data_IF_887922837698
#
_entry.id   IF_887922837698
#
_cell.length_a   1.000
_cell.length_b   1.000
_cell.length_c   1.000
_cell.angle_alpha   90.00
_cell.angle_beta   90.00
_cell.angle_gamma   90.00
#
_symmetry.space_group_name_H-M   'P 1'
#
loop_
_entity.id
_entity.type
_entity.pdbx_description
1 polymer ?
#
# COMPACT_ATOMS: atom_id res chain seq x y z
N UNK A 1 -12.38 3.57 -6.32
CA UNK A 1 -10.41 4.06 -6.72
C UNK A 1 -10.12 3.25 -7.90
N UNK A 2 -10.14 4.18 -9.07
CA UNK A 2 -9.33 4.02 -9.99
C UNK A 2 -7.56 3.67 -10.68
N UNK A 3 -7.57 2.43 -9.97
CA UNK A 3 -5.91 2.05 -10.25
C UNK A 3 -6.23 1.78 -11.83
N UNK A 4 -4.96 2.75 -12.65
CA UNK A 4 -4.90 2.06 -14.18
C UNK A 4 -4.68 0.36 -14.29
N UNK A 5 -4.46 0.17 -13.64
CA UNK A 5 -3.67 -1.33 -13.21
C UNK A 5 -4.30 -2.01 -12.09
N UNK A 6 -5.13 -3.50 -12.51
CA UNK A 6 -5.42 -4.25 -11.47
C UNK A 6 -4.18 -4.76 -10.55
N UNK A 7 -4.35 -4.23 -9.70
CA UNK A 7 -3.08 -4.80 -8.59
C UNK A 7 -3.62 -4.51 -6.81
N UNK A 8 -3.41 -5.42 -6.22
CA UNK A 8 -3.25 -5.44 -4.94
C UNK A 8 -2.51 -4.27 -4.25
N UNK A 9 -3.01 -4.08 -2.76
CA UNK A 9 -2.15 -3.01 -2.02
C UNK A 9 -0.94 -3.71 -1.50
N UNK A 10 -1.18 -5.29 -1.66
CA UNK A 10 0.15 -5.90 -0.94
C UNK A 10 1.39 -6.05 -1.87
N UNK A 11 2.94 -5.82 -1.43
CA UNK A 11 3.70 -5.11 -1.75
C UNK A 11 4.23 -6.63 -2.53
N UNK A 12 5.14 -6.41 -3.81
CA UNK A 12 5.56 -8.03 -4.40
C UNK A 12 6.29 -8.46 -3.12
N UNK A 13 6.33 -10.06 -2.75
CA UNK A 13 7.03 -10.96 -1.60
C UNK A 13 6.13 -10.02 -0.12
N UNK A 14 4.92 -9.34 -0.20
CA UNK A 14 4.76 -9.16 0.95
C UNK A 14 4.90 -8.13 1.66
N UNK A 15 3.91 -7.78 2.45
CA UNK A 15 4.55 -6.60 3.56
C UNK A 15 6.01 -6.99 4.51
N UNK A 16 7.23 -6.45 4.89
CA UNK A 16 7.81 -6.58 5.50
C UNK A 16 7.46 -7.08 7.02
N UNK A 17 8.15 -8.42 7.95
CA UNK A 17 7.13 -8.39 8.99
C UNK A 17 6.08 -8.58 9.19
N UNK A 18 5.25 -8.69 8.23
CA UNK A 18 3.47 -8.68 8.24
C UNK A 18 3.30 -10.10 7.46
N UNK A 19 3.03 -9.67 6.10
CA UNK A 19 2.37 -10.99 5.41
C UNK A 19 1.65 -10.38 4.44
N UNK A 20 0.22 -10.77 3.73
CA UNK A 20 -0.15 -10.36 2.39
C UNK A 20 -1.32 -9.99 3.48
N UNK A 21 -1.92 -8.63 3.15
CA UNK A 21 -2.94 -8.20 3.53
C UNK A 21 -4.29 -8.81 2.42
N UNK A 22 -5.45 -9.62 2.98
CA UNK A 22 -6.74 -10.06 2.31
C UNK A 22 -7.76 -9.73 2.48
N UNK A 23 -7.86 -9.20 3.62
CA UNK A 23 -9.30 -8.67 3.73
C UNK A 23 -8.82 -6.72 3.60
N UNK A 24 -10.72 -6.44 4.06
CA UNK A 24 -10.48 -5.17 4.03
C UNK A 24 -9.55 -4.59 4.75
N UNK A 25 -8.99 -2.77 3.96
CA UNK A 25 -7.88 -2.25 4.46
C UNK A 25 -7.99 -0.68 4.34
N UNK A 26 -7.59 -0.05 5.27
CA UNK A 26 -7.51 1.53 5.02
C UNK A 26 -6.38 1.76 4.90
N UNK A 27 -6.03 2.85 4.41
CA UNK A 27 -4.49 3.23 3.68
C UNK A 27 -4.90 4.80 4.24
N UNK A 28 -4.23 4.89 6.19
CA UNK A 28 -3.93 6.60 6.42
C UNK A 28 -2.60 7.31 6.16
N UNK A 29 -2.49 8.50 6.06
CA UNK A 29 -1.70 9.30 5.40
C UNK A 29 -0.71 9.76 6.88
N UNK A 30 0.28 9.15 5.75
CA UNK A 30 1.85 9.01 7.22
C UNK A 30 2.17 8.14 7.42
N UNK A 31 2.67 8.04 9.18
CA UNK A 31 2.70 6.73 10.14
C UNK A 31 1.68 6.80 11.67
N UNK A 32 1.49 5.23 11.97
CA UNK A 32 0.86 5.44 12.96
C UNK A 32 1.93 4.94 13.93
N UNK A 33 1.18 4.81 15.50
CA UNK A 33 2.16 3.73 16.69
C UNK A 33 2.45 2.89 16.36
N UNK A 34 3.38 2.54 16.72
CA UNK A 34 3.76 0.76 17.12
C UNK A 34 4.85 0.08 15.79
N UNK A 35 5.09 -1.17 16.14
CA UNK A 35 5.85 -2.15 15.12
C UNK A 35 4.42 -2.43 14.51
N UNK A 36 4.91 -3.16 13.39
CA UNK A 36 4.03 -3.88 12.30
C UNK A 36 3.51 -5.13 13.00
N UNK A 37 2.06 -5.54 12.92
CA UNK A 37 1.54 -6.50 13.53
C UNK A 37 0.93 -5.90 15.63
N UNK A 38 0.87 -5.01 15.19
CA UNK A 38 0.25 -4.42 16.44
C UNK A 38 -1.54 -3.65 16.14
N UNK A 39 -2.50 -4.37 16.94
CA UNK A 39 -3.59 -4.04 16.87
C UNK A 39 -3.47 -2.31 17.39
N UNK A 40 -4.24 -1.68 16.68
CA UNK A 40 -4.75 -0.21 16.41
C UNK A 40 -6.47 0.13 16.70
N UNK A 41 -6.65 0.57 17.81
CA UNK A 41 -8.11 1.21 17.70
C UNK A 41 -7.81 2.45 17.48
N UNK A 42 -8.91 2.78 15.87
CA UNK A 42 -9.27 3.81 15.41
C UNK A 42 -10.65 4.49 16.16
N UNK A 43 -10.08 5.80 16.42
CA UNK A 43 -11.12 6.45 17.07
C UNK A 43 -12.16 7.69 16.19
N UNK A 44 -13.01 7.92 16.21
CA UNK A 44 -13.42 9.64 15.41
C UNK A 44 -12.87 10.68 15.89
N UNK A 45 -12.99 11.63 15.28
CA UNK A 45 -12.33 12.69 15.99
C UNK A 45 -13.69 13.55 17.00
N UNK A 46 -13.15 13.83 18.17
CA UNK A 46 -14.24 14.68 18.78
C UNK A 46 -14.99 15.69 18.22
N UNK A 47 -14.13 16.59 17.77
CA UNK A 47 -14.82 17.77 17.00
C UNK A 47 -15.00 17.81 15.30
N UNK A 48 -15.78 18.10 14.73
CA UNK A 48 -15.87 18.11 13.44
C UNK A 48 -14.82 18.72 12.86
N UNK A 49 -13.70 18.04 12.09
CA UNK A 49 -12.81 18.76 11.22
C UNK A 49 -12.98 19.72 10.14
N UNK A 50 -12.95 21.06 10.23
CA UNK A 50 -13.24 22.08 9.52
C UNK A 50 -12.17 22.72 8.30
N UNK A 51 -10.94 22.00 8.82
CA UNK A 51 -9.64 23.01 8.26
C UNK A 51 -10.02 22.27 6.86
N UNK A 52 -9.20 23.13 5.76
CA UNK A 52 -8.89 22.78 4.40
C UNK A 52 -8.50 22.14 4.11
N UNK A 53 -7.63 21.15 5.18
CA UNK A 53 -6.71 19.92 4.90
C UNK A 53 -7.43 18.88 4.83
N UNK A 54 -8.17 18.70 5.88
CA UNK A 54 -9.41 17.99 6.52
C UNK A 54 -10.71 17.39 5.35
N UNK A 55 -10.69 18.60 4.57
CA UNK A 55 -11.92 18.76 3.33
C UNK A 55 -11.80 18.43 2.08
N UNK A 56 -9.96 18.26 2.06
CA UNK A 56 -9.55 17.92 0.74
C UNK A 56 -10.03 16.96 -0.23
N UNK A 57 -10.39 16.61 -1.25
CA UNK A 57 -11.34 15.45 -2.05
C UNK A 57 -9.73 14.90 -2.39
N UNK A 58 -9.69 13.92 -2.13
CA UNK A 58 -8.22 13.02 -2.22
C UNK A 58 -8.46 11.98 -3.71
N UNK A 59 -7.42 12.46 -4.30
CA UNK A 59 -7.71 11.69 -5.84
C UNK A 59 -6.27 10.93 -6.06
N UNK A 60 -6.44 9.60 -5.80
CA UNK A 60 -4.99 9.04 -5.73
C UNK A 60 -4.74 8.75 -7.58
N UNK A 61 -3.88 8.96 -7.89
CA UNK A 61 -3.45 8.54 -9.21
C UNK A 61 -2.09 7.02 -9.42
N UNK A 62 -1.56 7.13 -8.56
CA UNK A 62 -0.61 5.83 -7.98
C UNK A 62 -0.13 5.64 -6.76
N UNK A 63 -0.03 3.96 -6.89
CA UNK A 63 -0.12 3.74 -5.55
C UNK A 63 1.18 2.79 -5.72
N UNK A 64 2.64 2.53 -5.01
CA UNK A 64 3.33 1.58 -4.98
C UNK A 64 3.15 0.22 -5.07
N UNK A 65 3.38 -0.74 -5.22
CA UNK A 65 3.17 -2.22 -5.06
C UNK A 65 4.48 -2.84 -5.55
N UNK A 66 5.50 -2.16 -5.52
CA UNK A 66 6.96 -2.61 -5.18
C UNK A 66 7.15 -3.18 -4.39
N UNK A 67 8.23 -4.10 -4.46
CA UNK A 67 9.06 -4.81 -3.55
C UNK A 67 9.23 -4.13 -2.55
N UNK A 68 9.11 -4.47 -1.21
CA UNK A 68 9.82 -3.33 0.08
C UNK A 68 10.94 -4.41 0.87
N UNK A 69 11.49 -5.58 0.15
CA UNK A 69 12.55 -6.27 0.66
C UNK A 69 14.08 -5.62 -0.40
N UNK A 70 14.56 -4.89 0.43
CA UNK A 70 15.87 -4.21 -0.38
C UNK A 70 15.08 -2.64 -1.03
N UNK A 71 15.46 -3.04 -2.69
CA UNK A 71 15.12 -1.75 -3.49
C UNK A 71 13.86 -2.41 -4.28
N UNK A 72 12.90 -2.29 -4.57
CA UNK A 72 12.10 -2.63 -5.08
C UNK A 72 11.96 -1.65 -6.80
N UNK A 73 12.15 -2.62 -8.33
CA UNK A 73 11.86 -2.25 -9.52
C UNK A 73 10.87 -2.31 -9.92
N UNK A 74 10.08 -3.60 -9.80
CA UNK A 74 8.81 -3.97 -10.26
C UNK A 74 7.31 -3.86 -9.78
N UNK A 75 6.45 -3.44 -10.15
CA UNK A 75 5.14 -3.28 -9.85
C UNK A 75 4.08 -4.73 -9.03
N UNK A 76 4.31 -5.41 -10.39
CA UNK A 76 3.79 -6.38 -11.20
C UNK A 76 4.71 -7.78 -11.27
N UNK A 77 4.25 -9.12 -10.95
CA UNK A 77 5.47 -9.84 -11.63
C UNK A 77 5.03 -10.14 -12.96
N UNK A 78 3.93 -9.76 -13.77
CA UNK A 78 4.41 -9.88 -15.01
C UNK A 78 5.22 -8.86 -15.72
N UNK A 79 5.39 -7.51 -15.12
CA UNK A 79 6.84 -6.45 -15.17
C UNK A 79 7.57 -7.35 -15.30
N UNK A 80 7.93 -8.10 -14.09
CA UNK A 80 9.37 -8.76 -13.96
C UNK A 80 9.41 -9.72 -14.89
N UNK A 81 8.46 -10.55 -14.68
CA UNK A 81 8.81 -11.79 -16.09
C UNK A 81 9.27 -11.43 -17.15
N UNK A 82 8.54 -9.88 -17.61
CA UNK A 82 8.78 -9.73 -18.96
C UNK A 82 10.08 -8.81 -19.36
N UNK A 83 10.54 -8.22 -18.15
CA UNK A 83 11.95 -7.38 -18.37
C UNK A 83 12.68 -8.54 -18.23
N UNK A 84 12.79 -10.30 -17.58
CA UNK A 84 14.27 -10.66 -17.31
C UNK A 84 13.71 -12.00 -18.27
N UNK A 85 12.71 -11.78 -19.05
CA UNK A 85 12.54 -12.65 -20.30
C UNK A 85 12.97 -14.32 -19.48
N UNK A 86 13.28 -15.30 -20.61
CA UNK A 86 13.65 -16.67 -19.84
C UNK A 86 14.78 -16.53 -19.18
N UNK A 87 14.55 -16.98 -18.17
CA UNK A 87 15.35 -17.17 -16.86
C UNK A 87 16.01 -18.70 -16.63
N UNK A 88 17.56 -19.18 -16.42
CA UNK A 88 17.36 -20.45 -16.36
C UNK A 88 17.07 -21.09 -14.34
N UNK A 89 16.25 -21.71 -14.62
CA UNK A 89 15.82 -22.53 -13.57
C UNK A 89 16.70 -22.63 -12.71
#
# INVERSE_FOLDING_TARGET
MVIRTEKDITPMGGFPHYGIVKEDYIMIKGCCVGPKKRVVTLRQSLLKQTSRLALEEIKLKFIDTSSKFGHGRFQTLDEKAKFYGRVKA
#
